data_IF_509708355500
#
_entry.id   IF_509708355500
#
_cell.length_a   1.000
_cell.length_b   1.000
_cell.length_c   1.000
_cell.angle_alpha   90.00
_cell.angle_beta   90.00
_cell.angle_gamma   90.00
#
_symmetry.space_group_name_H-M   'P 1'
#
loop_
_entity.id
_entity.type
_entity.pdbx_description
1 polymer ?
#
# COMPACT_ATOMS: atom_id res chain seq x y z
N UNK A 1 -9.65 20.95 -15.56
CA UNK A 1 -8.44 20.85 -15.09
C UNK A 1 -7.95 19.55 -15.61
N UNK A 2 -6.94 19.46 -16.28
CA UNK A 2 -6.09 18.26 -16.56
C UNK A 2 -5.62 17.58 -14.97
N UNK A 3 -5.75 16.12 -15.14
CA UNK A 3 -5.17 15.59 -14.18
C UNK A 3 -3.60 15.31 -14.25
N UNK A 4 -2.24 15.70 -13.36
CA UNK A 4 -1.15 15.77 -13.68
C UNK A 4 -0.60 14.73 -13.16
N UNK A 5 -1.20 13.49 -14.09
CA UNK A 5 -0.13 12.27 -13.94
C UNK A 5 0.96 12.04 -13.60
N UNK A 6 1.61 13.38 -13.79
CA UNK A 6 2.79 12.93 -13.35
C UNK A 6 3.79 13.44 -12.24
N UNK A 7 2.82 14.79 -11.29
CA UNK A 7 2.85 14.78 -10.07
C UNK A 7 2.23 13.90 -9.26
N UNK A 8 1.12 13.57 -9.28
CA UNK A 8 1.00 12.36 -8.78
C UNK A 8 1.46 11.13 -8.65
N UNK A 9 1.92 10.54 -9.89
CA UNK A 9 3.45 10.24 -9.28
C UNK A 9 4.41 10.20 -8.75
N UNK A 10 5.10 11.48 -8.98
CA UNK A 10 6.17 12.14 -8.09
C UNK A 10 5.62 11.95 -6.41
N UNK A 11 4.51 12.40 -5.97
CA UNK A 11 4.00 12.67 -4.85
C UNK A 11 3.88 11.23 -4.15
N UNK A 12 3.44 10.18 -5.23
CA UNK A 12 3.08 8.85 -4.83
C UNK A 12 4.39 8.30 -4.11
N UNK A 13 5.50 7.98 -4.51
CA UNK A 13 6.87 7.65 -4.48
C UNK A 13 7.37 8.30 -3.51
N UNK A 14 7.52 9.72 -3.17
CA UNK A 14 7.46 10.27 -2.18
C UNK A 14 6.97 9.80 -0.65
N UNK A 15 5.72 9.40 -0.91
CA UNK A 15 5.29 8.61 0.49
C UNK A 15 6.10 7.34 0.49
N UNK A 16 6.01 6.11 -0.33
CA UNK A 16 7.08 5.11 -0.36
C UNK A 16 8.39 5.39 0.45
N UNK A 17 9.18 6.23 0.09
CA UNK A 17 10.49 6.86 0.35
C UNK A 17 9.98 7.25 1.53
N UNK A 18 8.91 7.65 2.73
CA UNK A 18 8.59 7.89 3.86
C UNK A 18 8.12 6.52 4.46
N UNK A 19 7.55 5.95 4.51
CA UNK A 19 7.08 4.90 5.26
C UNK A 19 8.28 3.74 4.95
N UNK A 20 8.73 3.84 4.11
CA UNK A 20 10.17 2.79 4.01
C UNK A 20 11.23 3.44 5.14
N UNK A 21 11.48 5.19 5.26
CA UNK A 21 12.43 5.41 6.40
C UNK A 21 11.93 4.63 7.39
N UNK A 22 10.53 5.17 8.02
CA UNK A 22 9.46 4.41 8.99
C UNK A 22 10.05 2.98 8.99
N UNK A 23 10.04 2.26 8.49
CA UNK A 23 9.83 1.05 8.68
C UNK A 23 11.92 0.95 9.38
N UNK A 24 12.38 1.56 8.56
CA UNK A 24 14.15 1.40 8.80
C UNK A 24 14.47 2.08 10.12
N UNK A 25 13.86 2.94 10.40
CA UNK A 25 14.14 3.60 11.77
C UNK A 25 13.31 2.96 12.98
N UNK A 26 12.67 1.98 12.69
CA UNK A 26 12.17 0.61 13.77
C UNK A 26 13.10 -0.29 13.33
N UNK A 27 13.42 -0.41 12.77
CA UNK A 27 14.92 -1.82 13.08
C UNK A 27 14.63 -2.30 11.34
N UNK A 28 13.63 -2.35 10.87
CA UNK A 28 13.10 -3.42 9.94
C UNK A 28 14.09 -3.43 9.21
N UNK A 29 14.63 -4.80 8.55
CA UNK A 29 16.01 -4.70 7.74
C UNK A 29 15.51 -5.14 6.66
N UNK A 30 16.48 -4.81 5.25
CA UNK A 30 16.18 -4.83 3.71
C UNK A 30 15.41 -4.62 3.43
N UNK A 31 14.79 -2.92 4.19
CA UNK A 31 14.14 -2.21 3.26
C UNK A 31 14.25 -1.55 1.87
N UNK A 32 13.35 -1.97 0.39
CA UNK A 32 14.35 -1.37 -0.44
C UNK A 32 12.87 -0.86 -1.16
N UNK A 33 12.74 0.67 -1.91
CA UNK A 33 12.13 1.04 -2.63
C UNK A 33 12.28 0.90 -3.93
N UNK A 34 11.79 0.18 -4.76
CA UNK A 34 12.49 0.25 -6.38
C UNK A 34 12.23 1.38 -6.75
N UNK A 35 13.05 1.69 -7.99
CA UNK A 35 13.57 2.84 -8.89
C UNK A 35 12.03 3.59 -9.36
N UNK A 36 11.94 4.67 -9.11
CA UNK A 36 10.89 5.45 -10.07
C UNK A 36 10.85 5.56 -11.55
N UNK A 37 9.88 4.82 -12.35
CA UNK A 37 9.68 5.21 -13.21
C UNK A 37 8.50 6.04 -14.28
N UNK A 38 8.16 6.71 -14.77
CA UNK A 38 6.86 7.25 -15.08
C UNK A 38 6.92 6.68 -16.83
N UNK A 39 5.63 5.96 -16.65
CA UNK A 39 4.87 5.07 -17.73
C UNK A 39 3.98 6.02 -18.69
N UNK A 40 4.60 6.56 -19.96
CA UNK A 40 4.21 7.36 -20.65
C UNK A 40 3.42 6.46 -22.10
N UNK A 41 3.30 5.03 -22.11
CA UNK A 41 2.18 4.62 -22.72
C UNK A 41 1.51 3.52 -22.59
N UNK A 42 0.14 3.65 -23.07
CA UNK A 42 -0.88 2.65 -22.30
C UNK A 42 -0.48 1.13 -21.99
N UNK A 43 0.45 0.62 -22.67
CA UNK A 43 1.20 -0.85 -22.22
C UNK A 43 2.07 -0.62 -21.51
N UNK A 44 2.87 0.55 -21.73
CA UNK A 44 3.33 0.39 -20.58
C UNK A 44 2.75 0.98 -19.11
N UNK A 45 1.68 1.91 -19.05
CA UNK A 45 0.88 1.91 -17.55
C UNK A 45 0.34 0.38 -17.09
N UNK A 46 0.05 -0.68 -18.38
CA UNK A 46 -0.54 -2.03 -17.67
C UNK A 46 0.14 -2.41 -17.01
N UNK A 47 1.69 -2.83 -18.40
CA UNK A 47 2.88 -3.55 -17.29
C UNK A 47 3.01 -3.10 -16.33
N UNK A 48 3.28 -1.74 -15.80
CA UNK A 48 3.18 -1.26 -14.65
C UNK A 48 2.68 -1.75 -13.33
N UNK A 49 1.43 -1.68 -13.65
CA UNK A 49 0.19 -1.89 -12.89
C UNK A 49 0.14 -2.98 -12.59
N UNK A 50 0.96 -4.39 -13.28
CA UNK A 50 1.25 -5.66 -13.14
C UNK A 50 2.13 -5.80 -12.23
N UNK A 51 3.24 -5.19 -12.31
CA UNK A 51 4.70 -5.46 -12.25
C UNK A 51 5.08 -4.22 -10.77
N UNK A 52 4.42 -3.35 -10.70
CA UNK A 52 4.95 -2.48 -9.75
C UNK A 52 5.03 -2.31 -8.38
N UNK A 53 5.57 -2.46 -7.68
CA UNK A 53 6.25 -2.46 -6.18
C UNK A 53 6.35 -1.21 -5.62
N UNK A 54 5.97 -0.90 -4.52
CA UNK A 54 6.11 0.32 -4.14
C UNK A 54 7.36 0.24 -2.99
N UNK A 55 7.28 -0.99 -1.85
CA UNK A 55 7.83 -0.98 -1.33
C UNK A 55 8.07 -2.65 -1.16
N UNK A 56 9.53 -2.78 -1.07
CA UNK A 56 10.41 -4.32 -1.14
C UNK A 56 10.80 -4.87 0.07
N UNK A 57 10.45 -5.68 1.21
CA UNK A 57 10.50 -6.39 2.60
C UNK A 57 10.96 -7.02 2.80
N UNK A 58 12.05 -7.91 2.66
CA UNK A 58 12.53 -9.52 2.57
C UNK A 58 11.98 -10.55 1.37
N UNK A 59 11.92 -9.93 0.51
CA UNK A 59 11.23 -9.99 -0.79
C UNK A 59 9.45 -9.59 -0.48
N UNK A 60 8.77 -9.55 0.51
CA UNK A 60 7.43 -9.08 0.49
C UNK A 60 7.41 -7.76 0.37
N UNK A 61 5.97 -7.63 -0.63
CA UNK A 61 5.81 -6.27 -1.37
C UNK A 61 4.87 -5.58 -0.51
N UNK A 62 5.08 -4.56 -0.24
CA UNK A 62 3.72 -3.73 0.55
C UNK A 62 3.39 -2.58 -0.30
N UNK A 63 1.97 -1.99 -0.28
CA UNK A 63 1.70 -1.03 -1.41
C UNK A 63 1.25 0.28 -0.48
N UNK A 64 1.51 1.11 -0.87
CA UNK A 64 1.59 2.51 -0.26
C UNK A 64 0.18 3.23 -0.68
N UNK A 65 -0.67 3.68 0.01
CA UNK A 65 -1.92 4.65 -0.21
C UNK A 65 -2.13 5.47 0.49
N UNK A 66 -1.50 6.54 -0.40
CA UNK A 66 -1.66 7.51 0.37
C UNK A 66 -3.09 8.86 0.03
N UNK A 67 -3.61 9.20 1.35
CA UNK A 67 -4.75 10.07 1.40
C UNK A 67 -4.58 11.23 1.47
N UNK A 68 -5.60 11.94 1.18
CA UNK A 68 -5.98 13.36 2.00
C UNK A 68 -6.64 13.14 2.82
N UNK A 69 -7.26 12.34 3.40
CA UNK A 69 -8.01 12.11 4.67
C UNK A 69 -7.27 12.46 6.03
N UNK A 70 -8.02 13.09 6.99
CA UNK A 70 -6.94 13.36 7.85
C UNK A 70 -7.21 12.35 9.10
N UNK A 71 -6.69 11.78 9.96
CA UNK A 71 -6.54 10.79 10.61
C UNK A 71 -5.40 11.00 11.66
N UNK A 72 -5.28 10.20 13.11
CA UNK A 72 -3.81 10.30 14.18
C UNK A 72 -3.83 8.79 13.99
N UNK A 73 -4.96 7.64 14.25
CA UNK A 73 -4.74 6.02 14.17
C UNK A 73 -5.69 5.42 13.49
N UNK A 74 -5.15 4.54 13.44
CA UNK A 74 -6.61 3.65 12.47
C UNK A 74 -8.27 3.78 13.51
N UNK A 75 -8.32 3.91 14.62
CA UNK A 75 -9.40 4.09 15.35
C UNK A 75 -10.32 5.37 15.40
N UNK A 76 -9.67 6.41 14.72
CA UNK A 76 -10.05 7.74 14.21
C UNK A 76 -10.07 8.45 13.15
N UNK A 77 -10.25 7.02 12.12
CA UNK A 77 -10.16 6.99 10.49
C UNK A 77 -11.23 7.31 10.29
N UNK A 78 -11.83 8.37 9.12
CA UNK A 78 -13.38 9.00 9.55
C UNK A 78 -14.09 7.80 8.66
N UNK A 79 -13.40 7.22 7.78
CA UNK A 79 -14.97 6.09 7.00
C UNK A 79 -14.79 5.03 7.77
N UNK A 80 -16.19 4.22 7.53
CA UNK A 80 -16.38 2.28 8.13
C UNK A 80 -15.60 1.79 6.91
N UNK A 81 -16.24 2.04 5.98
CA UNK A 81 -15.64 1.52 4.71
C UNK A 81 -13.86 2.35 4.25
N UNK A 82 -13.19 1.24 4.22
CA UNK A 82 -11.97 1.58 3.90
C UNK A 82 -11.68 1.11 2.27
N UNK A 83 -11.24 1.70 1.27
CA UNK A 83 -11.11 1.13 0.00
C UNK A 83 -9.60 0.72 -0.01
N UNK A 84 -9.70 -0.52 -0.46
CA UNK A 84 -7.77 -0.82 -0.86
C UNK A 84 -7.48 -0.92 -1.53
N UNK A 85 -7.94 -1.46 -2.90
CA UNK A 85 -7.37 -1.44 -4.55
C UNK A 85 -8.51 -1.04 -5.57
N UNK A 86 -8.50 -0.73 -6.97
CA UNK A 86 -9.52 -0.95 -8.00
C UNK A 86 -9.38 -2.48 -7.71
N UNK A 87 -10.36 -3.44 -8.13
CA UNK A 87 -10.28 -4.59 -8.47
C UNK A 87 -9.71 -5.09 -9.69
N UNK A 88 -9.65 -4.55 -10.77
CA UNK A 88 -8.73 -4.62 -11.82
C UNK A 88 -7.03 -4.60 -11.63
N UNK A 89 -6.77 -3.44 -10.20
CA UNK A 89 -5.40 -3.08 -10.42
C UNK A 89 -4.55 -4.50 -9.04
N UNK A 90 -5.96 -5.05 -8.32
CA UNK A 90 -5.55 -6.06 -7.29
C UNK A 90 -5.17 -7.30 -8.48
N UNK A 91 -6.40 -7.47 -9.17
CA UNK A 91 -6.19 -8.91 -9.53
C UNK A 91 -5.22 -9.06 -10.82
N UNK A 92 -4.64 -8.03 -11.18
CA UNK A 92 -3.82 -8.41 -12.48
C UNK A 92 -2.59 -8.17 -11.54
N UNK A 93 -2.33 -7.64 -10.76
CA UNK A 93 -1.08 -7.79 -9.84
C UNK A 93 -0.14 -9.44 -10.49
N UNK A 94 1.08 -9.28 -10.78
CA UNK A 94 1.79 -11.08 -10.35
C UNK A 94 2.25 -11.13 -8.60
N UNK A 95 2.76 -10.50 -8.34
CA UNK A 95 2.68 -10.59 -6.66
C UNK A 95 1.89 -9.68 -6.18
N UNK A 96 1.17 -10.36 -5.64
CA UNK A 96 0.08 -9.57 -4.11
C UNK A 96 0.73 -9.38 -3.35
N UNK A 97 0.13 -7.89 -2.99
CA UNK A 97 0.96 -7.08 -2.07
C UNK A 97 0.88 -7.94 -0.75
N UNK A 98 1.76 -8.09 0.08
CA UNK A 98 1.36 -8.84 1.61
C UNK A 98 0.96 -7.69 3.06
N UNK A 99 0.71 -6.30 2.30
CA UNK A 99 -0.20 -5.67 2.99
C UNK A 99 -0.24 -4.03 2.08
N UNK A 100 -1.13 -3.44 2.21
CA UNK A 100 -1.07 -2.41 2.28
C UNK A 100 -1.04 -1.27 3.42
N UNK A 101 -0.42 -0.20 3.35
CA UNK A 101 0.06 0.74 4.30
C UNK A 101 -0.76 2.23 3.60
N UNK A 102 -2.21 2.07 4.75
CA UNK A 102 -2.58 3.78 4.38
C UNK A 102 -1.69 4.61 4.92
N UNK A 103 -1.48 5.66 4.25
CA UNK A 103 -0.82 6.78 5.11
C UNK A 103 -1.68 8.03 4.77
N UNK A 104 -2.17 9.17 6.05
CA UNK A 104 -2.40 10.37 5.88
C UNK A 104 -1.04 11.47 5.02
N UNK A 105 -1.67 11.84 4.30
CA UNK A 105 -0.54 12.80 3.87
C UNK A 105 -0.16 14.65 4.80
N UNK A 106 -1.58 14.49 5.52
CA UNK A 106 -1.57 15.50 6.42
C UNK A 106 -0.60 15.35 7.35
N UNK A 107 -1.13 14.16 8.18
CA UNK A 107 -0.62 13.87 9.45
C UNK A 107 0.21 13.03 9.58
N UNK A 108 0.37 12.21 8.33
CA UNK A 108 1.21 11.05 8.27
C UNK A 108 1.49 10.10 9.40
N UNK A 109 0.40 9.99 9.79
CA UNK A 109 -0.23 8.74 10.66
C UNK A 109 -0.95 7.52 9.96
N UNK A 110 -0.36 6.16 9.91
CA UNK A 110 -0.23 5.03 9.07
C UNK A 110 -1.19 4.07 9.92
N UNK A 111 -1.72 3.17 9.67
CA UNK A 111 -2.12 1.76 9.46
C UNK A 111 -1.89 0.90 8.33
N UNK A 112 -2.36 -0.63 8.42
CA UNK A 112 -2.25 -1.69 7.55
C UNK A 112 -3.29 -2.34 7.08
N UNK A 113 -3.09 -2.76 6.14
CA UNK A 113 -4.36 -3.44 5.53
C UNK A 113 -3.96 -5.19 5.12
N UNK A 114 -3.96 -5.91 5.61
CA UNK A 114 -3.22 -7.04 5.25
C UNK A 114 -3.87 -7.80 4.42
N UNK A 115 -3.28 -8.34 3.49
CA UNK A 115 -3.89 -8.68 2.32
C UNK A 115 -4.42 -10.51 2.57
N UNK A 116 -4.01 -10.95 3.62
CA UNK A 116 -4.73 -12.08 4.23
C UNK A 116 -6.09 -11.64 4.86
N UNK A 117 -6.83 -10.62 4.66
CA UNK A 117 -7.83 -10.06 4.93
C UNK A 117 -8.85 -10.24 3.81
N UNK A 118 -8.20 -10.35 2.67
CA UNK A 118 -8.82 -10.69 1.49
C UNK A 118 -10.55 -11.60 1.33
N UNK A 119 -10.69 -12.22 1.99
CA UNK A 119 -12.08 -13.43 2.12
C UNK A 119 -12.97 -12.01 2.67
N UNK A 120 -12.56 -11.03 3.33
CA UNK A 120 -13.42 -10.38 4.42
C UNK A 120 -13.77 -9.14 3.67
N UNK A 121 -12.89 -8.71 2.02
CA UNK A 121 -13.25 -7.35 1.13
C UNK A 121 -14.71 -7.77 0.39
N UNK A 122 -15.07 -6.77 0.50
CA UNK A 122 -16.48 -6.31 -0.31
C UNK A 122 -16.39 -5.71 -1.48
N UNK A 123 -16.80 -5.77 -2.70
CA UNK A 123 -16.99 -5.12 -4.21
C UNK A 123 -17.88 -4.02 -3.87
N UNK A 124 -17.14 -2.62 -4.51
CA UNK A 124 -18.29 -1.83 -4.72
C UNK A 124 -17.75 -0.76 -5.81
N UNK A 125 -18.71 -0.14 -5.98
CA UNK A 125 -18.39 1.06 -7.50
C UNK A 125 -17.94 2.40 -6.82
N UNK A 126 -17.12 3.13 -7.46
CA UNK A 126 -16.77 4.83 -6.88
C UNK A 126 -16.57 5.23 -8.38
N UNK A 127 -17.08 6.18 -8.49
CA UNK A 127 -16.76 7.51 -9.56
C UNK A 127 -15.17 8.03 -9.34
N UNK A 128 -14.56 7.59 -10.46
CA UNK A 128 -12.80 8.82 -10.26
C UNK A 128 -13.31 9.56 -10.90
N UNK A 129 -12.97 10.42 -10.41
CA UNK A 129 -13.04 12.10 -11.29
C UNK A 129 -12.28 12.13 -11.64
N UNK A 130 -10.76 11.87 -11.51
CA UNK A 130 -9.62 12.19 -12.13
C UNK A 130 -9.52 11.32 -13.79
N UNK A 131 -10.34 10.56 -13.90
CA UNK A 131 -10.74 9.46 -15.07
C UNK A 131 -11.96 9.72 -15.57
N UNK A 132 -13.09 10.54 -14.69
CA UNK A 132 -14.46 10.58 -15.15
C UNK A 132 -15.09 9.03 -15.34
N UNK A 133 -14.84 8.10 -14.87
CA UNK A 133 -15.29 6.81 -15.19
C UNK A 133 -15.79 6.40 -13.39
N UNK A 134 -17.13 5.31 -13.73
CA UNK A 134 -16.95 4.74 -12.63
C UNK A 134 -15.71 3.13 -12.72
N UNK A 135 -15.37 3.09 -11.79
CA UNK A 135 -14.24 2.02 -10.93
C UNK A 135 -14.68 0.82 -10.19
N UNK A 136 -14.93 -0.41 -10.06
CA UNK A 136 -15.23 -1.44 -9.52
C UNK A 136 -13.70 -1.74 -8.65
N UNK A 137 -13.90 -1.46 -7.33
CA UNK A 137 -12.86 -1.93 -5.91
C UNK A 137 -12.78 -2.18 -4.81
N UNK A 138 -12.15 -2.82 -4.38
CA UNK A 138 -12.69 -3.76 -2.97
C UNK A 138 -12.33 -2.79 -1.79
N UNK A 139 -13.30 -3.31 -1.01
CA UNK A 139 -13.43 -1.98 0.52
C UNK A 139 -13.21 -3.19 1.47
N UNK A 140 -12.75 -2.44 3.16
CA UNK A 140 -12.44 -3.27 3.70
C UNK A 140 -13.02 -2.63 5.06
N UNK A 141 -13.16 -3.13 6.16
CA UNK A 141 -13.97 -2.66 7.53
C UNK A 141 -12.65 -2.12 8.38
N UNK A 142 -12.53 -1.54 9.30
CA UNK A 142 -11.56 -1.29 10.23
C UNK A 142 -11.22 -2.63 10.89
N UNK A 143 -12.12 -3.17 10.67
CA UNK A 143 -12.10 -4.30 12.35
C UNK A 143 -11.14 -5.65 11.87
N UNK A 144 -10.38 -5.57 10.34
CA UNK A 144 -9.67 -6.70 9.50
C UNK A 144 -8.20 -5.38 9.45
N UNK A 145 -8.30 -4.72 9.59
CA UNK A 145 -7.13 -3.94 9.77
C UNK A 145 -6.48 -3.83 10.90
N UNK A 146 -5.13 -3.40 10.84
CA UNK A 146 -4.32 -3.46 11.61
C UNK A 146 -3.55 -1.96 11.77
N UNK A 147 -3.22 -1.25 13.17
CA UNK A 147 -2.14 -0.53 13.51
C UNK A 147 -1.03 -0.86 13.03
N UNK A 148 -0.64 0.08 12.30
CA UNK A 148 0.66 -0.02 11.68
C UNK A 148 2.02 -0.63 12.17
N UNK A 149 2.23 -0.42 13.65
CA UNK A 149 3.22 -0.74 14.68
C UNK A 149 3.23 -2.87 14.76
N UNK A 150 1.64 -3.25 14.60
CA UNK A 150 1.82 -3.96 14.60
C UNK A 150 1.94 -5.25 12.82
N UNK A 151 2.07 -4.01 12.16
CA UNK A 151 2.70 -4.44 10.50
C UNK A 151 4.43 -4.88 11.09
N UNK A 152 5.04 -3.69 11.66
CA UNK A 152 6.43 -3.52 12.04
C UNK A 152 6.68 -4.79 13.26
N UNK A 153 5.68 -4.51 13.93
CA UNK A 153 6.22 -6.33 14.47
C UNK A 153 5.88 -7.78 14.09
N UNK A 154 5.31 -7.80 13.45
CA UNK A 154 5.29 -9.03 12.13
C UNK A 154 6.69 -8.99 11.09
N UNK A 155 7.00 -7.62 10.45
CA UNK A 155 8.19 -7.67 9.75
C UNK A 155 9.39 -7.97 10.95
N UNK A 156 9.50 -7.67 12.01
CA UNK A 156 10.80 -7.66 12.96
C UNK A 156 10.88 -8.96 13.10
N UNK A 157 9.69 -9.76 13.72
CA UNK A 157 9.51 -11.31 13.97
C UNK A 157 9.68 -12.23 12.62
N UNK A 158 9.38 -11.57 11.69
CA UNK A 158 10.02 -12.65 10.44
C UNK A 158 11.30 -12.90 9.99
N UNK A 159 11.60 -11.60 10.87
CA UNK A 159 13.11 -11.05 10.06
C UNK A 159 14.33 -11.39 10.95
N UNK A 160 13.68 -12.29 12.06
CA UNK A 160 14.52 -12.92 13.28
C UNK A 160 14.20 -14.16 13.13
N UNK A 161 13.22 -14.71 12.69
CA UNK A 161 13.22 -16.30 12.48
C UNK A 161 14.22 -16.63 10.86
N UNK A 162 14.37 -15.47 10.11
CA UNK A 162 15.34 -16.55 9.05
C UNK A 162 16.44 -16.00 9.29
N UNK A 163 17.12 -15.25 10.59
CA UNK A 163 18.51 -14.87 11.15
C UNK A 163 18.64 -16.08 12.03
N UNK A 164 18.17 -17.05 12.64
CA UNK A 164 18.23 -18.23 12.92
C UNK A 164 18.56 -19.51 12.58
N UNK A 165 20.25 -19.54 12.48
CA UNK A 165 20.73 -20.53 11.49
C UNK A 165 20.03 -22.29 11.44
N UNK A 166 19.61 -23.04 10.37
CA UNK A 166 19.00 -24.48 10.91
C UNK A 166 19.90 -25.04 11.77
N UNK A 167 19.61 -25.37 13.19
CA UNK A 167 20.09 -26.35 13.67
C UNK A 167 20.37 -27.90 12.99
N UNK A 168 21.56 -27.89 12.39
CA UNK A 168 21.34 -29.63 12.10
C UNK A 168 21.85 -30.24 13.43
#
# INVERSE_FOLDING_TARGET
>A
MSFDYEKAMLQGHSFNEYVASVLRQYGVPEVYVPEFTIASTHDAIADKTRNEKDIVVDGLVLEVKSRSLVFNSLDDFPLSSILVDTVYGFDQKLIKPYAYVYISQKTKAMFAIPSSSRQFWTMGMIFDTAKAIEVECYFVTKRHCRPFIELVDVLLERAAQEAEPACE
#
